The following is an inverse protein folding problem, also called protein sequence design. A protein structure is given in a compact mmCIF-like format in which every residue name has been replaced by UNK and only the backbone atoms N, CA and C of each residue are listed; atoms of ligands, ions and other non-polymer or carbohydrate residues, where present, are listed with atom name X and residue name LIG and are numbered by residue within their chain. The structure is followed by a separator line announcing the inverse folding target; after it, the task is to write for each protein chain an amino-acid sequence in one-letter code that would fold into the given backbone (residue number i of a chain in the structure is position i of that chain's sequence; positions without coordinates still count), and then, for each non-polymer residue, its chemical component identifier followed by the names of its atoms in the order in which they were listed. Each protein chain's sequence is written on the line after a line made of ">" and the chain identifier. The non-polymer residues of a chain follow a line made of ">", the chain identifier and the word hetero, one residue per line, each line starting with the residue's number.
data_IF_518433739631
#
_entry.id   IF_518433739631
#
_cell.length_a   1.000
_cell.length_b   1.000
_cell.length_c   1.000
_cell.angle_alpha   90.00
_cell.angle_beta   90.00
_cell.angle_gamma   90.00
#
_symmetry.space_group_name_H-M   'P 1'
#
loop_
_entity.id
_entity.type
_entity.pdbx_description
1 polymer ?
#
# COMPACT_ATOMS: atom_id res chain seq x y z
N UNK A 1 22.99 12.50 -0.08
CA UNK A 1 22.67 10.82 -0.35
C UNK A 1 21.39 10.25 -0.61
N UNK A 2 21.47 10.02 -2.01
CA UNK A 2 20.57 9.83 -3.06
C UNK A 2 20.05 7.94 -2.67
N UNK A 3 18.90 7.83 -1.91
CA UNK A 3 18.52 6.99 -1.61
C UNK A 3 18.05 6.03 -2.94
N UNK A 4 18.81 5.13 -3.53
CA UNK A 4 18.45 4.36 -4.95
C UNK A 4 16.86 3.89 -4.68
N UNK A 5 15.89 3.81 -5.21
CA UNK A 5 14.72 3.02 -4.56
C UNK A 5 14.88 1.89 -5.44
N UNK A 6 15.43 0.58 -5.11
CA UNK A 6 15.93 -0.44 -6.43
C UNK A 6 14.24 -1.28 -6.85
N UNK A 7 13.39 -1.29 -7.47
CA UNK A 7 12.44 -1.95 -7.58
C UNK A 7 12.15 -3.33 -7.35
N UNK A 8 13.77 -4.13 -7.50
CA UNK A 8 13.69 -5.43 -7.32
C UNK A 8 14.29 -6.17 -6.50
N UNK A 9 14.13 -5.12 -5.26
CA UNK A 9 14.24 -6.40 -3.20
C UNK A 9 13.22 -5.87 -2.95
N UNK A 10 12.19 -6.88 -3.11
CA UNK A 10 10.58 -6.53 -1.43
C UNK A 10 11.56 -6.51 -0.52
N UNK A 11 11.15 -5.25 0.34
CA UNK A 11 12.48 -4.93 1.44
C UNK A 11 11.63 -5.85 2.16
N UNK A 12 12.54 -6.72 3.52
CA UNK A 12 12.52 -7.15 4.71
C UNK A 12 10.93 -7.86 5.07
N UNK A 13 11.00 -9.03 4.55
CA UNK A 13 10.22 -9.89 4.88
C UNK A 13 10.00 -10.19 6.12
N UNK A 14 9.72 -10.01 7.50
CA UNK A 14 9.32 -10.51 8.97
C UNK A 14 7.65 -10.20 9.33
N UNK A 15 7.85 -11.62 8.82
CA UNK A 15 6.21 -11.78 10.07
C UNK A 15 5.26 -11.39 10.25
N UNK A 16 4.92 -9.92 9.90
CA UNK A 16 3.95 -9.12 9.83
C UNK A 16 3.95 -8.02 8.96
N UNK A 17 2.25 -7.98 8.20
CA UNK A 17 2.35 -6.92 7.23
C UNK A 17 2.16 -5.90 7.59
N UNK A 18 3.24 -4.58 7.34
CA UNK A 18 3.22 -3.08 7.56
C UNK A 18 2.10 -2.68 6.35
N UNK A 19 0.86 -2.55 6.40
CA UNK A 19 -0.08 -2.48 5.51
C UNK A 19 0.12 -0.49 5.12
N UNK A 20 0.60 0.27 5.39
CA UNK A 20 0.89 1.62 5.68
C UNK A 20 2.28 1.67 4.36
N UNK A 21 3.31 1.06 4.76
CA UNK A 21 4.38 0.88 3.84
C UNK A 21 4.01 -0.13 2.84
N UNK A 22 3.64 -1.03 3.23
CA UNK A 22 3.48 -2.32 1.73
C UNK A 22 2.27 -1.32 0.76
N UNK A 23 1.60 -1.16 1.36
CA UNK A 23 0.39 -0.11 0.47
C UNK A 23 0.82 0.87 -0.82
N UNK A 24 1.92 1.78 0.31
CA UNK A 24 2.58 2.43 -0.81
C UNK A 24 3.26 2.08 -1.85
N UNK A 25 4.49 0.93 -1.32
CA UNK A 25 5.39 0.26 -2.07
C UNK A 25 4.78 -0.34 -3.59
N UNK A 26 3.29 -1.10 -3.24
CA UNK A 26 2.51 -1.41 -4.13
C UNK A 26 2.08 -0.74 -5.05
N UNK A 27 1.39 0.65 -4.35
CA UNK A 27 1.41 1.54 -5.58
C UNK A 27 2.04 1.92 -6.38
N UNK A 28 3.36 1.96 -5.78
CA UNK A 28 4.36 2.56 -6.76
C UNK A 28 5.09 1.54 -7.54
N UNK A 29 5.47 0.42 -7.24
CA UNK A 29 5.45 -0.98 -7.85
C UNK A 29 4.45 -0.77 -9.48
N UNK A 30 2.96 -0.56 -9.21
CA UNK A 30 2.22 -0.54 -10.24
C UNK A 30 2.23 0.79 -10.96
N UNK A 31 3.12 1.91 -10.30
CA UNK A 31 3.18 3.06 -11.14
C UNK A 31 1.87 3.72 -11.15
N UNK A 32 0.96 3.29 -9.79
CA UNK A 32 -0.63 4.66 -9.52
C UNK A 32 -0.09 5.69 -9.01
N UNK A 33 -1.12 6.55 -9.21
CA UNK A 33 -1.35 7.76 -8.52
C UNK A 33 -2.19 7.30 -7.40
N UNK A 34 -2.39 8.15 -6.16
CA UNK A 34 -3.17 8.00 -5.18
C UNK A 34 -4.58 8.18 -5.51
N UNK A 35 -4.88 8.71 -6.96
CA UNK A 35 -6.33 8.62 -7.64
C UNK A 35 -6.59 7.19 -8.20
N UNK A 36 -5.52 6.61 -8.94
CA UNK A 36 -5.77 5.74 -9.63
C UNK A 36 -5.82 4.36 -8.83
N UNK A 37 -4.89 4.63 -7.64
CA UNK A 37 -4.91 3.37 -6.25
C UNK A 37 -6.19 3.22 -6.00
N UNK A 38 -6.61 4.72 -5.48
CA UNK A 38 -8.25 4.78 -4.56
C UNK A 38 -9.35 3.92 -5.90
N UNK A 39 -9.38 4.50 -6.89
CA UNK A 39 -9.89 3.78 -8.18
C UNK A 39 -10.10 2.23 -8.14
N UNK A 40 -8.72 1.48 -8.48
CA UNK A 40 -8.27 0.28 -8.18
C UNK A 40 -9.04 -0.87 -7.42
N UNK A 41 -9.07 0.68 -6.09
CA UNK A 41 -9.41 -0.09 -4.48
C UNK A 41 -10.95 0.45 -3.86
N UNK A 42 -11.48 1.00 -5.19
CA UNK A 42 -13.02 1.43 -4.96
C UNK A 42 -13.20 1.86 -3.93
N UNK A 43 -12.38 2.90 -3.24
CA UNK A 43 -12.58 3.59 -1.95
C UNK A 43 -11.89 5.16 -2.36
N UNK A 44 -12.03 5.56 -1.45
CA UNK A 44 -11.63 6.93 -1.87
C UNK A 44 -10.30 7.21 -1.34
N UNK A 45 -9.93 8.75 -2.52
CA UNK A 45 -8.91 8.65 -2.22
C UNK A 45 -8.04 9.46 -1.08
N UNK A 46 -9.14 10.19 -0.21
CA UNK A 46 -9.07 10.51 1.31
C UNK A 46 -8.78 8.95 2.26
N UNK A 47 -9.05 8.28 1.95
CA UNK A 47 -9.55 6.80 2.83
C UNK A 47 -7.56 5.86 2.60
N UNK A 48 -7.50 6.36 1.60
CA UNK A 48 -6.38 5.92 0.51
C UNK A 48 -4.74 6.44 1.72
N UNK A 49 -4.93 8.45 1.62
CA UNK A 49 -4.05 8.76 2.07
C UNK A 49 -4.01 8.55 3.53
N UNK A 50 -5.03 8.62 4.59
CA UNK A 50 -5.21 8.03 5.86
C UNK A 50 -4.49 7.02 6.07
N UNK A 51 -4.85 6.02 4.90
CA UNK A 51 -3.83 4.84 5.35
C UNK A 51 -2.31 4.47 4.97
N UNK A 52 -1.87 5.72 4.17
CA UNK A 52 -0.50 5.51 3.42
C UNK A 52 -0.20 6.67 4.99
N UNK A 53 -0.30 7.57 5.20
CA UNK A 53 -0.19 8.77 6.29
C UNK A 53 -0.28 7.57 8.20
N UNK A 54 -1.13 6.84 7.89
CA UNK A 54 -1.37 5.84 9.33
C UNK A 54 -2.02 6.82 10.46
N UNK A 55 -2.93 7.67 9.62
CA UNK A 55 -4.21 8.05 10.40
C UNK A 55 -5.43 7.40 10.24
N UNK A 56 -5.67 6.32 9.20
CA UNK A 56 -6.28 5.22 10.11
C UNK A 56 -5.87 3.85 9.29
N UNK A 57 -6.17 2.69 10.26
CA UNK A 57 -6.16 1.62 9.70
C UNK A 57 -7.55 0.76 8.84
N UNK A 58 -6.80 0.07 7.34
CA UNK A 58 -7.75 -0.73 7.17
C UNK A 58 -8.60 -2.29 8.23
N UNK A 59 -9.76 -2.13 7.98
CA UNK A 59 -10.23 -2.84 9.01
C UNK A 59 -11.59 -3.58 7.75
N UNK A 60 -12.08 -4.98 8.62
CA UNK A 60 -12.86 -5.98 8.04
C UNK A 60 -12.76 -5.79 6.66
N UNK A 61 -13.31 -5.81 5.73
CA UNK A 61 -13.63 -6.21 3.86
C UNK A 61 -11.88 -5.99 3.61
N UNK A 62 -11.67 -4.36 3.70
CA UNK A 62 -11.07 -3.65 3.18
C UNK A 62 -9.53 -4.40 3.26
N UNK A 63 -9.33 -4.45 4.40
CA UNK A 63 -8.20 -5.20 5.53
C UNK A 63 -7.45 -6.55 4.65
N UNK A 64 -9.11 -7.22 4.27
CA UNK A 64 -8.56 -8.78 3.72
C UNK A 64 -8.42 -8.53 2.39
N UNK A 65 -9.18 -7.91 1.76
CA UNK A 65 -8.72 -7.73 0.19
C UNK A 65 -7.58 -6.95 0.01
N UNK A 66 -6.77 -5.61 0.72
CA UNK A 66 -5.51 -5.62 0.97
C UNK A 66 -4.11 -6.52 1.13
N UNK A 67 -4.93 -7.62 2.18
CA UNK A 67 -3.90 -8.40 2.13
C UNK A 67 -3.45 -9.43 1.03
N UNK A 68 -4.74 -9.81 0.37
CA UNK A 68 -4.21 -10.81 -0.22
C UNK A 68 -4.05 -9.94 -1.69
N UNK A 69 -4.39 -8.72 -1.50
CA UNK A 69 -3.72 -8.15 -2.83
C UNK A 69 -2.41 -7.33 -3.26
N UNK A 70 -2.07 -7.37 -1.68
CA UNK A 70 0.11 -7.12 -1.54
C UNK A 70 0.50 -8.34 -1.33
N UNK A 71 0.11 -9.36 -1.00
CA UNK A 71 0.79 -10.86 -0.65
C UNK A 71 1.51 -11.63 -1.78
N UNK A 72 0.96 -11.18 -2.63
CA UNK A 72 0.93 -11.61 -4.26
C UNK A 72 2.04 -10.90 -5.12
#
# INVERSE_FOLDING_TARGET
>A
MKRSFNPRKKPGWTGGLNLRTDLRAWRHAHKLSQGKAALKLQISIRTLQEWEQGRAVPRGIALVALRKLIRY
#
